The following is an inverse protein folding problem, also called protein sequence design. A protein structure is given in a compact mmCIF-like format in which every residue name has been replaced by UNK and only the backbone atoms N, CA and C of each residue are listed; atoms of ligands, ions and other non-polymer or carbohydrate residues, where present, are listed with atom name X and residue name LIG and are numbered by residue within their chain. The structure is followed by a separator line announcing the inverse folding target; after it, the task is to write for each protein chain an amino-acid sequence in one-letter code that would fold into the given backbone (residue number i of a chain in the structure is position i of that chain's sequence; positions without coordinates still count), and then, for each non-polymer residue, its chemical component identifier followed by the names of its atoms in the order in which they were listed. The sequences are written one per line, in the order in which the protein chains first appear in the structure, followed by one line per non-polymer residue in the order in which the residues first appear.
data_IF_035592561483
#
_entry.id   IF_035592561483
#
_cell.length_a   1.000
_cell.length_b   1.000
_cell.length_c   1.000
_cell.angle_alpha   90.00
_cell.angle_beta   90.00
_cell.angle_gamma   90.00
#
_symmetry.space_group_name_H-M   'P 1'
#
loop_
_entity.id
_entity.type
_entity.pdbx_description
1 polymer ?
#
# COMPACT_ATOMS: atom_id res chain seq x y z
N UNK A 1 -30.08 -4.07 -12.47
CA UNK A 1 -31.25 -2.79 -11.72
C UNK A 1 -31.06 -2.50 -10.25
N UNK A 2 -30.99 -1.93 -10.02
CA UNK A 2 -30.00 -1.10 -9.07
C UNK A 2 -28.36 -1.04 -9.43
N UNK A 3 -27.94 0.69 -9.24
CA UNK A 3 -28.67 1.85 -9.51
C UNK A 3 -27.53 2.85 -8.25
N UNK A 4 -26.93 3.24 -8.50
CA UNK A 4 -26.23 4.32 -7.41
C UNK A 4 -25.92 4.48 -6.02
N UNK A 5 -25.28 4.21 -5.18
CA UNK A 5 -24.93 4.39 -4.07
C UNK A 5 -24.20 5.69 -3.47
N UNK A 6 -24.25 6.89 -4.61
CA UNK A 6 -23.80 7.85 -4.00
C UNK A 6 -24.85 9.20 -4.20
N UNK A 7 -26.05 9.23 -3.71
CA UNK A 7 -26.63 9.81 -3.26
C UNK A 7 -27.82 9.66 -2.24
N UNK A 8 -27.68 9.83 -0.98
CA UNK A 8 -28.19 10.19 0.30
C UNK A 8 -27.63 11.00 0.65
N UNK A 9 -28.05 12.51 0.98
CA UNK A 9 -29.07 13.15 1.34
C UNK A 9 -29.12 14.69 1.10
N UNK A 10 -30.73 15.06 0.77
CA UNK A 10 -30.64 16.08 0.62
C UNK A 10 -32.47 16.62 0.67
N UNK A 11 -32.84 17.22 1.62
CA UNK A 11 -34.26 17.85 1.90
C UNK A 11 -35.12 17.10 2.84
N UNK A 12 -35.20 18.03 4.02
CA UNK A 12 -36.35 18.17 4.60
C UNK A 12 -36.59 19.54 5.31
N UNK A 13 -37.34 20.48 4.87
CA UNK A 13 -37.64 22.04 5.14
C UNK A 13 -37.99 22.25 6.51
N UNK A 14 -37.38 23.74 6.85
CA UNK A 14 -38.01 24.40 7.88
C UNK A 14 -38.73 24.38 8.65
N UNK A 15 -38.43 24.81 10.26
CA UNK A 15 -39.67 25.48 11.24
C UNK A 15 -38.85 26.54 11.97
N UNK A 16 -39.45 27.53 11.74
CA UNK A 16 -38.71 28.74 12.35
C UNK A 16 -39.13 28.91 13.44
N UNK A 17 -37.82 29.13 14.61
CA UNK A 17 -38.79 29.90 16.31
C UNK A 17 -37.06 30.38 16.61
N UNK A 18 -37.62 31.68 16.56
CA UNK A 18 -36.81 32.92 17.04
C UNK A 18 -36.05 32.58 18.45
N UNK A 19 -34.27 32.01 18.70
CA UNK A 19 -33.87 32.31 19.91
C UNK A 19 -32.76 33.52 20.14
N UNK A 20 -32.42 34.60 19.65
CA UNK A 20 -31.87 35.11 20.34
C UNK A 20 -30.15 35.04 20.03
N UNK A 21 -29.84 35.41 19.32
CA UNK A 21 -28.27 35.29 18.89
C UNK A 21 -26.88 35.99 20.06
N UNK A 22 -26.49 35.24 20.55
CA UNK A 22 -25.08 35.66 21.16
C UNK A 22 -24.16 34.92 21.60
N UNK A 23 -23.84 33.42 20.50
CA UNK A 23 -23.17 32.94 21.23
C UNK A 23 -22.10 31.86 19.70
N UNK A 24 -21.00 32.08 19.45
CA UNK A 24 -20.18 31.19 18.38
C UNK A 24 -19.63 32.06 17.82
N UNK A 25 -19.16 33.55 17.79
CA UNK A 25 -18.01 33.98 16.28
C UNK A 25 -16.69 33.24 17.01
N UNK A 26 -16.31 33.16 18.14
CA UNK A 26 -15.23 32.55 18.83
C UNK A 26 -14.73 31.42 18.11
N UNK A 27 -15.20 30.57 18.10
CA UNK A 27 -14.64 28.46 17.41
C UNK A 27 -14.50 28.83 16.11
N UNK A 28 -15.45 29.38 15.47
CA UNK A 28 -15.39 30.20 14.07
C UNK A 28 -13.39 30.43 13.30
N UNK A 29 -13.10 31.62 14.42
CA UNK A 29 -11.81 32.66 14.07
C UNK A 29 -10.89 31.60 14.46
N UNK A 30 -11.09 30.65 15.80
CA UNK A 30 -9.99 29.71 16.12
C UNK A 30 -9.51 28.83 15.06
N UNK A 31 -10.88 28.20 14.53
CA UNK A 31 -11.22 27.16 13.45
C UNK A 31 -10.37 27.50 12.20
N UNK A 32 -10.64 28.51 11.87
CA UNK A 32 -10.04 29.39 10.82
C UNK A 32 -8.07 30.13 10.93
N UNK A 33 -8.17 30.29 12.08
CA UNK A 33 -6.75 30.19 12.19
C UNK A 33 -5.52 29.23 12.65
N UNK A 34 -6.04 27.95 12.88
CA UNK A 34 -6.10 26.60 12.74
C UNK A 34 -5.78 25.99 11.34
N UNK A 35 -6.93 26.56 11.23
CA UNK A 35 -6.20 26.12 9.12
C UNK A 35 -5.25 27.18 8.33
N UNK A 36 -5.11 28.16 8.52
CA UNK A 36 -4.47 29.03 8.15
C UNK A 36 -3.11 28.70 8.34
N UNK A 37 -2.62 28.21 9.66
CA UNK A 37 -1.36 27.41 10.12
C UNK A 37 -1.14 26.04 9.49
N UNK A 38 -1.89 25.82 9.51
CA UNK A 38 -2.21 24.06 8.55
C UNK A 38 -1.48 24.53 7.30
N UNK A 39 -2.10 25.60 6.87
CA UNK A 39 -1.94 25.48 5.15
C UNK A 39 -0.69 26.36 4.82
N UNK A 40 0.21 27.35 5.93
CA UNK A 40 1.52 27.74 6.03
C UNK A 40 2.10 26.40 5.88
N UNK A 41 2.31 25.55 6.80
CA UNK A 41 2.81 24.80 7.41
C UNK A 41 3.20 23.46 5.82
N UNK A 42 2.12 23.57 5.18
CA UNK A 42 2.05 22.78 3.86
C UNK A 42 2.69 23.85 2.77
N UNK A 43 2.46 24.86 2.24
CA UNK A 43 3.19 25.69 1.93
C UNK A 43 4.49 25.76 1.62
N UNK A 44 5.19 25.88 2.90
CA UNK A 44 6.74 25.96 3.64
C UNK A 44 7.37 24.70 3.31
N UNK A 45 6.69 23.56 2.74
CA UNK A 45 6.77 22.09 2.58
C UNK A 45 7.05 21.46 4.56
N UNK A 46 6.85 22.27 5.11
CA UNK A 46 7.02 21.95 6.74
C UNK A 46 6.04 20.34 6.64
N UNK A 47 6.48 19.71 8.37
CA UNK A 47 5.94 18.43 8.28
C UNK A 47 4.81 18.87 9.55
N UNK A 48 3.33 17.99 9.87
CA UNK A 48 2.59 17.86 10.55
C UNK A 48 3.36 16.41 11.41
N UNK A 49 3.27 16.71 12.51
CA UNK A 49 3.38 16.23 13.71
C UNK A 49 2.04 15.75 14.33
N UNK A 50 2.00 14.33 15.19
CA UNK A 50 0.67 13.84 15.60
C UNK A 50 -0.50 15.26 16.45
N UNK A 51 0.84 15.81 17.29
CA UNK A 51 0.01 17.21 18.20
C UNK A 51 -0.26 18.15 17.23
N UNK A 52 -0.11 18.23 16.23
CA UNK A 52 0.03 19.49 15.72
C UNK A 52 -1.79 19.17 15.33
N UNK A 53 -2.77 20.39 14.83
CA UNK A 53 -4.12 20.72 14.75
C UNK A 53 -4.04 20.37 12.81
N UNK A 54 -4.73 19.62 12.55
CA UNK A 54 -4.60 18.69 11.05
C UNK A 54 -6.35 19.18 10.81
N UNK A 55 -6.84 19.62 9.16
CA UNK A 55 -8.24 19.37 8.86
C UNK A 55 -8.80 17.54 9.33
N UNK A 56 -9.75 17.31 8.94
CA UNK A 56 -10.56 16.18 9.46
C UNK A 56 -10.81 15.35 8.64
N UNK A 57 -10.64 15.98 7.08
CA UNK A 57 -10.12 15.19 5.85
C UNK A 57 -8.73 14.64 5.34
N UNK A 58 -8.14 15.38 5.61
CA UNK A 58 -6.42 14.98 6.01
C UNK A 58 -6.24 13.86 6.97
N UNK A 59 -6.53 14.42 8.07
CA UNK A 59 -6.38 12.66 9.44
C UNK A 59 -7.12 11.87 8.13
N UNK A 60 -8.21 11.67 7.81
CA UNK A 60 -9.29 10.81 7.04
C UNK A 60 -8.58 9.83 6.13
N UNK A 61 -7.87 10.78 4.96
CA UNK A 61 -7.36 10.39 4.15
C UNK A 61 -5.81 9.75 4.43
N UNK A 62 -5.30 10.24 5.45
CA UNK A 62 -4.01 9.31 5.68
C UNK A 62 -4.30 8.05 6.83
N UNK A 63 -5.23 7.83 7.34
CA UNK A 63 -5.69 6.96 8.14
C UNK A 63 -5.76 5.67 7.09
N UNK A 64 -6.46 6.17 5.77
CA UNK A 64 -7.36 5.20 5.02
C UNK A 64 -6.04 4.08 3.84
N UNK A 65 -4.97 5.75 3.62
CA UNK A 65 -3.74 5.55 3.21
C UNK A 65 -2.86 4.65 3.80
N UNK A 66 -2.30 4.59 5.13
CA UNK A 66 -1.31 4.44 6.13
C UNK A 66 -1.86 2.94 6.05
N UNK A 67 -3.39 2.49 6.66
CA UNK A 67 -3.63 1.05 6.92
C UNK A 67 -3.75 0.37 5.69
N UNK A 68 -4.19 0.93 4.37
CA UNK A 68 -4.13 0.10 3.64
C UNK A 68 -2.75 -0.28 2.89
N UNK A 69 -1.64 0.53 3.39
CA UNK A 69 -0.56 -0.12 2.80
C UNK A 69 0.31 -0.66 4.26
N UNK A 70 -0.19 -0.56 5.43
CA UNK A 70 0.01 -1.65 6.37
C UNK A 70 -0.81 -3.06 6.34
N UNK A 71 -2.00 -2.81 5.53
CA UNK A 71 -3.12 -3.99 5.38
C UNK A 71 -2.58 -5.02 3.93
N UNK A 72 -1.47 -3.95 2.55
CA UNK A 72 -0.72 -4.29 1.66
C UNK A 72 0.78 -4.99 2.17
N UNK A 73 1.41 -4.94 3.40
CA UNK A 73 2.31 -5.42 3.32
C UNK A 73 1.72 -6.97 4.61
N UNK A 74 1.36 -6.78 5.41
CA UNK A 74 0.76 -8.22 6.15
C UNK A 74 -0.03 -9.31 4.61
N UNK A 75 -0.69 -8.84 3.82
CA UNK A 75 -1.26 -9.39 3.11
C UNK A 75 -0.38 -9.82 1.77
N UNK A 76 0.78 -9.35 1.31
CA UNK A 76 2.13 -9.52 0.80
C UNK A 76 2.98 -10.62 0.76
N UNK A 77 2.70 -11.06 2.50
CA UNK A 77 3.60 -12.14 3.19
C UNK A 77 3.24 -13.60 2.63
N UNK A 78 1.57 -13.31 2.26
CA UNK A 78 0.80 -14.50 1.73
C UNK A 78 1.74 -15.38 0.66
N UNK A 79 1.44 -14.07 -0.73
CA UNK A 79 2.26 -14.95 -2.15
C UNK A 79 3.54 -15.71 -1.82
N UNK A 80 4.47 -14.77 -1.00
CA UNK A 80 5.61 -14.87 -1.34
C UNK A 80 5.71 -16.20 0.09
N UNK A 81 5.42 -16.08 1.13
CA UNK A 81 5.35 -17.51 2.28
C UNK A 81 4.85 -18.78 1.67
N UNK A 82 4.01 -18.60 0.45
CA UNK A 82 3.64 -20.04 -0.11
C UNK A 82 5.03 -20.82 -0.45
N UNK A 83 6.18 -20.15 -1.28
CA UNK A 83 7.36 -20.19 -1.57
C UNK A 83 8.31 -20.91 -0.86
N UNK A 84 8.22 -19.88 0.67
CA UNK A 84 9.46 -20.28 1.57
C UNK A 84 9.65 -22.02 1.72
N UNK A 85 8.98 -22.82 2.01
CA UNK A 85 9.36 -24.17 1.94
C UNK A 85 9.70 -25.31 1.06
N UNK A 86 9.58 -24.30 -0.50
CA UNK A 86 9.44 -24.84 -2.09
C UNK A 86 10.79 -24.03 -2.51
N UNK A 87 11.72 -23.10 -2.11
CA UNK A 87 12.45 -22.37 -2.19
C UNK A 87 13.79 -23.47 -2.61
N UNK A 88 14.51 -23.39 -4.11
CA UNK A 88 15.11 -24.27 -4.70
C UNK A 88 16.85 -24.11 -3.75
N UNK A 89 17.01 -23.12 -2.81
CA UNK A 89 18.49 -23.47 -2.30
C UNK A 89 17.82 -22.65 -0.92
N UNK A 90 19.06 -23.59 -0.44
CA UNK A 90 18.93 -22.45 1.14
C UNK A 90 19.58 -21.57 0.84
N UNK A 91 20.15 -20.79 0.13
CA UNK A 91 20.61 -19.31 -0.17
C UNK A 91 19.37 -18.76 -0.57
N UNK A 92 18.41 -19.26 -1.19
CA UNK A 92 17.17 -18.20 -1.71
C UNK A 92 16.42 -18.37 -0.80
N UNK A 93 15.95 -19.54 0.21
CA UNK A 93 15.31 -19.68 1.36
C UNK A 93 15.38 -18.99 2.21
N UNK A 94 16.67 -18.68 2.96
CA UNK A 94 17.00 -17.70 3.68
C UNK A 94 16.91 -16.17 3.56
N UNK A 95 17.36 -15.68 2.18
CA UNK A 95 16.34 -14.36 1.61
C UNK A 95 15.09 -14.73 2.02
N UNK A 96 14.47 -15.17 1.09
CA UNK A 96 13.00 -15.08 1.17
C UNK A 96 12.14 -15.25 2.73
N UNK A 97 13.25 -15.36 3.30
CA UNK A 97 12.01 -15.55 4.98
C UNK A 97 12.78 -14.40 5.59
N UNK A 98 14.01 -13.18 5.23
CA UNK A 98 14.49 -12.60 5.85
C UNK A 98 13.52 -11.65 4.93
N UNK A 99 13.22 -11.34 3.51
CA UNK A 99 11.95 -10.30 2.78
C UNK A 99 10.77 -10.47 3.52
N UNK A 100 10.01 -11.86 3.82
CA UNK A 100 8.79 -12.10 4.70
C UNK A 100 8.60 -11.33 5.86
N UNK A 101 9.83 -11.43 7.12
CA UNK A 101 10.38 -11.22 8.26
C UNK A 101 10.29 -9.64 8.47
N UNK A 102 10.83 -9.27 6.79
CA UNK A 102 10.95 -7.27 7.47
C UNK A 102 9.75 -6.80 6.52
N UNK A 103 8.93 -7.45 5.97
CA UNK A 103 7.02 -7.27 5.55
C UNK A 103 6.08 -7.28 6.76
N UNK A 104 6.30 -8.03 7.66
CA UNK A 104 5.50 -7.93 8.74
C UNK A 104 6.10 -6.87 9.40
N UNK A 105 7.84 -6.28 9.71
CA UNK A 105 7.95 -5.08 10.67
C UNK A 105 7.85 -3.48 10.01
N UNK A 106 7.61 -3.76 8.58
CA UNK A 106 6.57 -2.76 8.15
C UNK A 106 5.43 -2.37 8.08
N UNK A 107 4.86 -3.83 8.33
CA UNK A 107 3.42 -3.54 8.49
C UNK A 107 3.03 -2.88 10.09
N UNK A 108 4.25 -3.52 10.83
CA UNK A 108 4.36 -3.10 12.49
C UNK A 108 4.36 -1.12 12.31
N UNK A 109 5.55 -1.19 11.68
CA UNK A 109 6.02 0.64 11.60
C UNK A 109 4.82 1.08 10.88
N UNK A 110 3.87 0.60 9.91
CA UNK A 110 2.80 1.52 9.40
C UNK A 110 1.71 1.88 10.38
N UNK A 111 1.34 0.82 11.02
CA UNK A 111 0.37 1.03 11.89
C UNK A 111 0.33 1.32 13.00
N UNK A 112 1.59 1.69 13.48
CA UNK A 112 2.30 2.56 14.73
C UNK A 112 2.27 3.73 14.34
N UNK A 113 2.51 4.19 13.00
CA UNK A 113 2.23 5.68 11.87
C UNK A 113 0.80 5.85 11.97
N UNK A 114 -0.09 4.98 11.80
CA UNK A 114 -1.55 4.87 11.62
C UNK A 114 -1.90 5.60 12.84
N UNK A 115 -1.59 5.24 13.95
CA UNK A 115 -2.11 5.21 15.42
C UNK A 115 -1.80 6.50 15.54
N UNK A 116 -0.93 7.05 15.42
CA UNK A 116 -0.38 8.90 15.93
C UNK A 116 -1.73 9.29 15.33
N UNK A 117 -2.53 8.95 14.25
CA UNK A 117 -3.75 9.91 13.97
C UNK A 117 -5.06 9.59 14.95
N UNK A 118 -5.03 8.90 15.90
CA UNK A 118 -5.44 8.78 17.24
C UNK A 118 -6.91 7.79 16.62
N UNK A 119 -6.67 6.30 15.68
CA UNK A 119 -7.15 5.27 15.66
C UNK A 119 -6.62 4.00 15.51
N UNK A 120 -7.21 2.91 16.11
CA UNK A 120 -6.74 1.52 16.57
C UNK A 120 -6.16 0.98 15.71
N UNK A 121 -5.25 -0.37 16.20
CA UNK A 121 -4.76 -0.97 15.14
C UNK A 121 -5.81 -2.20 14.60
N UNK A 122 -6.42 -2.34 16.16
CA UNK A 122 -7.77 -3.67 15.67
C UNK A 122 -8.38 -2.99 14.51
N UNK A 123 -9.02 -1.94 15.17
CA UNK A 123 -10.21 -1.32 14.19
C UNK A 123 -10.09 -1.71 12.46
N UNK A 124 -8.60 -1.20 12.45
CA UNK A 124 -8.08 -0.97 11.40
C UNK A 124 -8.02 -2.49 10.77
N UNK A 125 -7.66 -3.23 11.66
CA UNK A 125 -7.67 -4.90 11.33
C UNK A 125 -9.01 -5.82 11.12
N UNK A 126 -9.80 -4.76 11.64
CA UNK A 126 -11.59 -5.42 11.81
C UNK A 126 -11.78 -4.68 10.18
N UNK A 127 -11.62 -3.44 10.02
CA UNK A 127 -11.90 -3.31 8.44
C UNK A 127 -11.23 -3.76 7.31
N UNK A 128 -9.86 -4.21 7.83
CA UNK A 128 -9.40 -4.95 6.54
C UNK A 128 -10.76 -6.39 6.55
N UNK A 129 -10.46 -7.22 7.59
CA UNK A 129 -11.57 -8.34 8.22
C UNK A 129 -12.40 -8.70 7.30
N UNK A 130 -13.41 -7.26 7.03
CA UNK A 130 -14.57 -7.14 6.69
C UNK A 130 -14.36 -6.64 5.47
N UNK A 131 -13.18 -5.97 4.44
CA UNK A 131 -13.52 -6.05 3.45
C UNK A 131 -14.10 -4.38 3.63
N UNK A 132 -13.85 -3.30 4.11
CA UNK A 132 -14.32 -1.77 4.51
C UNK A 132 -13.03 -1.21 4.24
N UNK A 133 -11.94 -1.66 4.32
CA UNK A 133 -10.67 -1.21 3.70
C UNK A 133 -9.80 -2.19 3.03
N UNK A 134 -9.18 -1.63 1.88
CA UNK A 134 -8.53 -2.44 0.92
C UNK A 134 -6.66 -2.55 1.56
N UNK A 135 -6.12 -3.54 0.96
CA UNK A 135 -4.70 -3.64 0.26
C UNK A 135 -4.29 -3.64 -0.91
N UNK A 136 -3.35 -3.76 -1.42
CA UNK A 136 -2.64 -3.29 -2.75
C UNK A 136 -3.33 -4.23 -3.79
N UNK A 137 -3.44 -4.06 -4.99
CA UNK A 137 -3.82 -5.10 -5.70
C UNK A 137 -3.17 -6.51 -6.21
N UNK A 138 -2.50 -6.20 -6.16
CA UNK A 138 -1.32 -6.94 -6.73
C UNK A 138 -1.05 -8.30 -6.05
N UNK A 139 -1.13 -8.28 -4.73
CA UNK A 139 -1.52 -9.80 -3.71
C UNK A 139 -2.37 -10.84 -3.98
N UNK A 140 -3.03 -10.44 -5.14
CA UNK A 140 -4.37 -11.14 -5.56
C UNK A 140 -4.11 -11.87 -6.61
N UNK A 141 -2.53 -11.91 -7.43
CA UNK A 141 -2.11 -12.80 -7.98
C UNK A 141 -1.86 -14.23 -7.85
N UNK A 142 -1.87 -14.95 -8.51
CA UNK A 142 -0.99 -16.24 -7.27
C UNK A 142 0.42 -16.31 -7.92
N UNK A 143 1.09 -17.40 -6.66
CA UNK A 143 2.77 -17.58 -7.67
C UNK A 143 2.42 -18.48 -7.82
N UNK A 144 2.90 -18.92 -9.07
CA UNK A 144 2.59 -20.92 -9.60
C UNK A 144 3.88 -21.30 -10.05
N UNK A 145 5.38 -20.31 -9.84
CA UNK A 145 6.51 -20.57 -10.04
C UNK A 145 7.36 -20.33 -9.02
N UNK A 146 8.41 -21.04 -9.22
CA UNK A 146 9.56 -20.03 -8.62
C UNK A 146 9.90 -18.58 -8.88
N UNK A 147 9.78 -18.52 -10.30
CA UNK A 147 10.49 -17.36 -10.63
C UNK A 147 9.59 -16.20 -10.34
N UNK A 148 8.37 -16.52 -10.08
CA UNK A 148 7.62 -15.59 -9.35
C UNK A 148 7.83 -14.26 -8.46
N UNK A 149 8.69 -15.50 -7.77
CA UNK A 149 9.80 -14.44 -6.43
C UNK A 149 10.66 -13.67 -7.28
N UNK A 150 11.13 -13.72 -8.50
CA UNK A 150 12.12 -12.90 -8.68
C UNK A 150 10.93 -12.08 -9.49
N UNK A 151 10.01 -12.00 -10.10
CA UNK A 151 8.88 -11.38 -10.72
C UNK A 151 8.25 -10.45 -9.56
N UNK A 152 8.03 -11.02 -8.42
CA UNK A 152 7.69 -10.18 -7.55
C UNK A 152 8.39 -8.90 -6.74
N UNK A 153 10.09 -9.63 -6.45
CA UNK A 153 11.36 -8.98 -5.76
C UNK A 153 11.28 -8.03 -6.78
N UNK A 154 11.30 -8.36 -7.90
CA UNK A 154 12.12 -7.36 -9.51
C UNK A 154 10.77 -5.69 -9.24
N UNK A 155 9.60 -6.24 -10.18
CA UNK A 155 8.57 -5.54 -11.19
C UNK A 155 7.66 -4.87 -9.69
N UNK A 156 7.09 -6.11 -8.41
CA UNK A 156 6.61 -5.78 -7.96
C UNK A 156 6.79 -4.95 -7.12
N UNK A 157 8.23 -4.88 -6.02
CA UNK A 157 8.82 -4.40 -4.96
C UNK A 157 9.62 -3.22 -5.40
N UNK A 158 9.81 -3.06 -6.94
CA UNK A 158 10.24 -2.40 -8.07
C UNK A 158 9.15 -1.43 -8.04
N UNK A 159 8.06 -1.30 -8.25
CA UNK A 159 6.71 -0.83 -8.12
C UNK A 159 6.36 -0.03 -6.99
N UNK A 160 6.71 -0.39 -5.80
CA UNK A 160 6.25 -0.02 -4.67
C UNK A 160 7.29 0.88 -3.92
N UNK A 161 8.73 0.56 -4.05
CA UNK A 161 9.55 1.46 -4.04
C UNK A 161 9.78 2.85 -4.92
N UNK A 162 9.17 2.38 -5.99
CA UNK A 162 8.59 4.17 -6.96
C UNK A 162 7.73 4.78 -6.39
N UNK A 163 6.79 4.35 -5.78
CA UNK A 163 5.82 4.89 -4.93
C UNK A 163 6.39 5.41 -3.49
N UNK A 164 7.19 4.60 -3.15
CA UNK A 164 7.46 4.72 -1.77
C UNK A 164 8.47 5.71 -0.95
N UNK A 165 9.46 5.96 -2.11
CA UNK A 165 10.28 7.21 -2.20
C UNK A 165 9.77 8.03 -2.42
N UNK A 166 9.01 8.80 -3.44
CA UNK A 166 8.47 9.99 -2.59
C UNK A 166 7.64 9.88 -1.36
N UNK A 167 7.13 9.26 -0.73
CA UNK A 167 5.98 9.38 0.22
C UNK A 167 7.38 9.62 1.45
N UNK A 168 8.60 9.60 1.29
CA UNK A 168 9.67 9.45 2.13
C UNK A 168 9.47 11.44 2.93
N UNK A 169 9.31 12.19 1.59
CA UNK A 169 8.97 13.52 1.87
C UNK A 169 7.59 13.89 1.99
N UNK A 170 6.49 13.03 2.96
CA UNK A 170 4.85 13.14 2.65
C UNK A 170 5.06 14.02 3.98
N UNK A 171 4.08 14.70 3.97
CA UNK A 171 3.71 15.60 4.82
C UNK A 171 3.26 15.45 6.07
N UNK A 172 2.89 14.17 6.54
CA UNK A 172 2.97 13.99 7.54
C UNK A 172 3.81 12.62 8.20
N UNK A 173 4.35 13.63 9.62
CA UNK A 173 5.98 13.21 10.03
C UNK A 173 6.13 11.62 10.10
N UNK A 174 4.70 11.16 10.69
CA UNK A 174 5.07 9.73 11.26
C UNK A 174 5.44 9.13 10.32
N UNK A 175 4.12 8.90 8.77
CA UNK A 175 4.39 8.27 7.84
C UNK A 175 5.55 9.02 7.05
N UNK A 176 6.27 9.36 6.82
CA UNK A 176 7.58 9.97 6.21
C UNK A 176 8.55 9.54 6.68
N UNK A 177 8.76 9.24 7.90
CA UNK A 177 9.65 8.53 8.94
C UNK A 177 9.69 7.02 8.39
N UNK A 178 8.57 6.52 8.67
CA UNK A 178 8.34 5.35 8.53
C UNK A 178 9.02 4.14 7.20
N UNK A 179 8.46 5.55 6.08
CA UNK A 179 9.08 5.36 4.60
C UNK A 179 10.30 4.87 4.53
N UNK A 180 11.00 5.80 5.15
CA UNK A 180 12.46 6.33 5.09
C UNK A 180 12.96 5.04 5.57
N UNK A 181 12.23 4.22 6.54
CA UNK A 181 12.74 2.76 6.72
C UNK A 181 12.42 1.90 5.96
N UNK A 182 11.53 2.12 5.83
CA UNK A 182 10.77 0.59 4.85
C UNK A 182 11.53 1.13 3.26
N UNK A 183 11.64 2.23 2.53
CA UNK A 183 12.59 1.83 1.87
C UNK A 183 14.02 1.60 1.75
N UNK A 184 14.67 1.86 3.20
CA UNK A 184 16.21 1.45 2.84
C UNK A 184 15.96 -0.24 2.99
N UNK A 185 15.30 -0.72 3.66
CA UNK A 185 15.26 -2.22 3.73
C UNK A 185 14.80 -2.53 2.94
N UNK A 186 13.23 -2.61 1.68
CA UNK A 186 13.10 -2.87 0.45
C UNK A 186 13.51 -2.97 -0.70
N UNK A 187 15.15 -1.79 -0.80
CA UNK A 187 15.81 -1.63 -1.98
C UNK A 187 16.87 -3.04 -2.22
N UNK A 188 17.01 -3.74 -0.85
CA UNK A 188 17.70 -4.58 -0.75
C UNK A 188 17.00 -6.10 -1.01
N UNK A 189 16.00 -6.23 -1.15
CA UNK A 189 14.82 -7.16 -1.21
C UNK A 189 14.78 -7.28 -3.15
N UNK A 190 14.05 -6.05 -3.20
CA UNK A 190 14.07 -5.86 -4.86
C UNK A 190 15.29 -6.24 -5.64
N UNK A 191 16.58 -5.83 -5.03
CA UNK A 191 17.93 -6.63 -6.14
C UNK A 191 17.86 -7.71 -5.95
N UNK A 192 17.73 -8.67 -4.73
CA UNK A 192 17.81 -9.93 -4.36
C UNK A 192 16.59 -10.21 -5.83
N UNK A 193 15.34 -9.95 -5.53
CA UNK A 193 14.13 -10.83 -6.76
C UNK A 193 15.30 -10.16 -8.31
N UNK A 194 15.92 -9.62 -8.44
CA UNK A 194 16.11 -8.99 -9.85
C UNK A 194 17.25 -10.24 -10.18
N UNK A 195 18.17 -10.60 -9.15
CA UNK A 195 19.15 -11.42 -8.75
C UNK A 195 18.68 -12.80 -9.67
N UNK A 196 17.28 -13.03 -8.77
CA UNK A 196 16.68 -14.70 -9.22
C UNK A 196 16.26 -14.58 -10.37
N UNK A 197 15.65 -13.02 -11.18
CA UNK A 197 15.31 -13.34 -12.32
C UNK A 197 16.62 -13.48 -13.54
N UNK A 198 17.80 -13.24 -13.31
CA UNK A 198 19.02 -12.66 -13.82
C UNK A 198 19.64 -14.24 -13.75
N UNK A 199 19.31 -15.06 -12.57
CA UNK A 199 19.99 -16.62 -12.56
C UNK A 199 19.15 -17.57 -13.50
N UNK A 200 18.12 -17.27 -13.33
CA UNK A 200 16.84 -18.02 -14.26
C UNK A 200 16.72 -17.86 -15.85
N UNK A 201 16.94 -16.47 -16.23
CA UNK A 201 17.34 -16.03 -17.46
C UNK A 201 18.55 -16.79 -18.33
N UNK A 202 19.76 -16.43 -17.61
CA UNK A 202 20.62 -16.75 -18.40
C UNK A 202 21.29 -18.32 -17.43
N UNK A 203 19.63 -19.06 -17.20
CA UNK A 203 20.10 -20.24 -16.97
C UNK A 203 19.68 -21.74 -17.74
N UNK A 204 19.03 -22.37 -18.14
CA UNK A 204 19.14 -23.53 -18.79
C UNK A 204 17.23 -22.91 -19.28
N UNK A 205 17.07 -23.26 -20.93
CA UNK A 205 16.01 -22.89 -21.53
C UNK A 205 14.91 -23.14 -20.78
N UNK A 206 14.88 -23.90 -20.05
CA UNK A 206 12.96 -24.18 -19.23
C UNK A 206 13.30 -23.04 -17.67
N UNK A 207 14.29 -22.81 -17.37
CA UNK A 207 14.72 -21.71 -16.24
C UNK A 207 14.35 -20.40 -17.27
N UNK A 208 14.80 -19.86 -18.34
CA UNK A 208 14.59 -19.06 -19.14
C UNK A 208 13.01 -18.67 -19.49
N UNK A 209 12.31 -20.06 -19.76
CA UNK A 209 10.83 -19.65 -20.11
C UNK A 209 10.23 -19.71 -19.05
N UNK A 210 10.62 -20.32 -18.06
CA UNK A 210 9.95 -19.69 -16.67
C UNK A 210 9.89 -18.64 -15.81
N UNK A 211 11.00 -17.83 -16.05
CA UNK A 211 11.05 -16.27 -15.75
C UNK A 211 10.63 -15.48 -16.69
N UNK A 212 10.37 -16.07 -18.25
CA UNK A 212 9.78 -15.02 -19.05
C UNK A 212 8.10 -15.26 -18.66
N UNK A 213 7.65 -16.50 -18.29
CA UNK A 213 6.21 -16.43 -17.90
C UNK A 213 5.88 -15.77 -16.85
N UNK A 214 6.93 -15.64 -15.88
CA UNK A 214 6.15 -15.05 -14.77
C UNK A 214 6.28 -13.24 -15.13
N UNK A 215 7.23 -12.93 -15.75
CA UNK A 215 6.99 -11.45 -16.15
C UNK A 215 5.83 -11.10 -16.94
N UNK A 216 5.73 -11.58 -18.14
CA UNK A 216 4.28 -12.38 -18.44
C UNK A 216 3.00 -11.81 -17.66
N UNK A 217 2.65 -13.00 -16.94
CA UNK A 217 2.04 -12.95 -15.46
C UNK A 217 1.91 -11.43 -14.43
N UNK A 218 2.84 -11.02 -14.61
CA UNK A 218 2.95 -10.21 -13.47
C UNK A 218 3.72 -8.36 -14.26
N UNK A 219 3.59 -8.32 -15.23
CA UNK A 219 3.95 -7.07 -15.88
C UNK A 219 2.64 -6.26 -15.54
N UNK A 220 2.06 -6.28 -16.44
CA UNK A 220 0.65 -5.27 -16.05
C UNK A 220 0.04 -5.17 -14.70
N UNK A 221 0.02 -6.15 -13.77
CA UNK A 221 -0.87 -6.06 -12.32
C UNK A 221 0.39 -5.50 -11.42
N UNK A 222 1.72 -5.05 -12.33
CA UNK A 222 2.75 -3.94 -10.55
C UNK A 222 2.37 -3.03 -11.57
N UNK A 223 1.87 -2.47 -13.04
CA UNK A 223 1.53 -1.45 -13.91
C UNK A 223 0.36 -0.82 -12.66
N UNK A 224 -0.16 -1.95 -12.66
CA UNK A 224 -1.86 -1.21 -12.07
C UNK A 224 -1.30 -0.69 -10.64
N UNK A 225 -0.07 -1.13 -9.81
CA UNK A 225 -0.16 -1.09 -8.48
C UNK A 225 -0.31 0.96 -8.40
N UNK A 226 0.36 1.59 -9.40
CA UNK A 226 0.07 3.10 -9.41
C UNK A 226 -0.89 3.56 -9.33
N UNK A 227 -2.12 2.77 -9.17
CA UNK A 227 -3.50 3.31 -9.29
C UNK A 227 -4.05 3.54 -10.70
N UNK A 228 -5.41 4.54 -10.68
CA UNK A 228 -6.16 4.41 -11.87
C UNK A 228 -5.58 5.83 -12.47
N UNK A 229 -5.98 6.39 -14.31
CA UNK A 229 -5.04 6.77 -14.56
C UNK A 229 -5.37 8.49 -13.64
N UNK A 230 -4.62 9.62 -13.93
CA UNK A 230 -4.78 10.69 -12.80
C UNK A 230 -6.59 11.46 -13.50
N UNK A 231 -6.83 11.85 -14.72
CA UNK A 231 -8.21 11.78 -14.93
C UNK A 231 -9.49 11.14 -14.04
N UNK A 232 -8.94 9.73 -13.71
CA UNK A 232 -10.34 9.14 -12.81
C UNK A 232 -9.73 8.79 -11.36
N UNK A 233 -8.63 9.68 -10.90
CA UNK A 233 -8.11 9.52 -9.68
C UNK A 233 -9.13 10.56 -8.80
N UNK A 234 -9.96 10.25 -8.19
CA UNK A 234 -11.12 11.34 -7.11
C UNK A 234 -9.94 11.87 -6.11
N UNK A 235 -9.12 11.31 -5.56
CA UNK A 235 -8.33 11.26 -4.48
C UNK A 235 -6.47 12.92 -4.85
N UNK A 236 -6.38 12.57 -6.17
CA UNK A 236 -4.92 12.86 -6.64
C UNK A 236 -4.93 14.32 -5.96
N UNK A 237 -5.75 15.19 -6.50
CA UNK A 237 -5.85 16.56 -6.46
C UNK A 237 -5.35 17.09 -4.96
N UNK A 238 -6.42 16.53 -4.31
CA UNK A 238 -6.50 16.75 -2.38
C UNK A 238 -5.06 16.55 -2.24
N UNK A 239 -4.94 15.01 -2.40
CA UNK A 239 -3.53 14.51 -1.72
C UNK A 239 -2.64 15.69 -1.96
N UNK A 240 -2.08 16.03 -3.43
CA UNK A 240 -1.25 16.82 -3.72
C UNK A 240 -1.20 18.23 -3.32
N UNK A 241 -2.41 18.55 -3.16
CA UNK A 241 -2.55 20.03 -2.02
C UNK A 241 -2.18 19.99 -0.76
N UNK A 242 -2.32 18.50 -0.24
CA UNK A 242 -2.10 18.73 1.00
C UNK A 242 -0.42 18.16 0.99
N UNK A 243 0.52 18.05 0.78
CA UNK A 243 1.88 17.58 0.17
C UNK A 243 1.95 15.68 0.29
N UNK A 244 0.45 14.92 0.70
CA UNK A 244 0.69 13.64 0.88
C UNK A 244 1.21 13.05 -0.01
N UNK A 245 0.87 13.12 -1.73
CA UNK A 245 1.41 12.14 -2.47
C UNK A 245 2.34 13.67 -3.44
N UNK A 246 3.60 13.48 -4.04
CA UNK A 246 4.29 14.35 -4.43
C UNK A 246 4.46 14.58 -6.32
N UNK A 247 3.57 12.99 -6.60
CA UNK A 247 3.87 12.21 -7.84
C UNK A 247 2.94 12.40 -8.48
N UNK A 248 2.29 12.26 -9.42
CA UNK A 248 0.74 11.72 -10.15
C UNK A 248 1.27 10.26 -10.27
N UNK A 249 -0.24 9.55 -10.45
CA UNK A 249 -0.11 7.63 -10.79
C UNK A 249 0.71 7.92 -12.29
N UNK A 250 0.15 8.51 -12.89
CA UNK A 250 0.70 8.15 -14.29
C UNK A 250 2.08 8.44 -14.20
N UNK A 251 2.49 9.72 -13.76
CA UNK A 251 4.28 10.14 -13.53
C UNK A 251 5.17 9.02 -13.57
N UNK A 252 4.47 8.40 -11.55
CA UNK A 252 5.23 7.42 -11.77
C UNK A 252 5.12 6.13 -12.60
N UNK A 253 4.13 6.02 -12.85
CA UNK A 253 4.32 4.68 -13.74
C UNK A 253 4.53 4.76 -15.15
N UNK A 254 4.78 6.56 -15.47
CA UNK A 254 5.78 5.62 -16.81
C UNK A 254 7.37 6.13 -15.84
N UNK A 255 7.76 6.75 -15.13
CA UNK A 255 9.14 6.27 -15.07
C UNK A 255 9.66 5.14 -14.55
N UNK A 256 8.46 4.57 -13.94
CA UNK A 256 9.03 2.83 -14.06
C UNK A 256 8.79 2.36 -14.98
N UNK A 257 8.31 2.21 -16.02
CA UNK A 257 8.12 1.68 -17.44
C UNK A 257 9.85 2.15 -17.85
N UNK A 258 9.88 3.31 -17.97
CA UNK A 258 11.10 3.54 -18.73
C UNK A 258 12.13 2.80 -18.04
N UNK A 259 12.35 2.44 -16.59
CA UNK A 259 13.46 2.00 -16.23
C UNK A 259 13.38 0.54 -16.30
N UNK A 260 11.97 -0.12 -16.16
CA UNK A 260 11.84 -1.39 -16.55
C UNK A 260 12.36 -2.07 -18.26
N UNK A 261 12.24 -0.95 -18.91
CA UNK A 261 12.93 -1.48 -20.17
C UNK A 261 14.31 -1.77 -20.13
N UNK A 262 15.43 -1.01 -19.56
CA UNK A 262 16.51 -1.31 -19.67
C UNK A 262 16.64 -2.53 -18.68
N UNK A 263 16.00 -2.86 -17.71
CA UNK A 263 16.34 -4.14 -16.75
C UNK A 263 16.01 -5.27 -17.49
N UNK A 264 14.71 -4.99 -18.19
CA UNK A 264 14.71 -6.25 -19.52
C UNK A 264 15.41 -6.50 -20.28
N UNK A 265 16.02 -5.93 -21.22
CA UNK A 265 17.25 -5.89 -21.58
C UNK A 265 18.38 -6.41 -21.40
N UNK A 266 18.65 -6.18 -19.91
CA UNK A 266 19.67 -7.21 -19.11
C UNK A 266 19.03 -8.50 -18.88
N UNK A 267 18.12 -8.62 -18.13
CA UNK A 267 17.80 -9.74 -17.91
C UNK A 267 17.75 -10.58 -19.31
N UNK A 268 17.50 -10.32 -20.50
CA UNK A 268 17.37 -10.87 -21.92
C UNK A 268 15.88 -11.17 -21.82
N UNK A 269 14.85 -10.78 -21.04
CA UNK A 269 13.29 -11.15 -21.09
C UNK A 269 12.54 -10.02 -21.76
N UNK A 270 11.47 -10.24 -21.94
CA UNK A 270 10.32 -9.63 -23.19
C UNK A 270 9.07 -8.99 -22.00
N UNK A 271 9.03 -7.81 -22.47
CA UNK A 271 7.78 -7.58 -21.17
C UNK A 271 7.06 -7.23 -22.46
N UNK A 272 6.07 -8.10 -22.04
CA UNK A 272 4.39 -8.41 -22.49
C UNK A 272 3.50 -7.35 -22.94
N UNK A 273 4.41 -6.71 -23.49
CA UNK A 273 3.64 -4.82 -24.38
C UNK A 273 3.96 -5.10 -25.67
N UNK A 274 2.89 -5.47 -26.59
CA UNK A 274 3.21 -5.27 -28.37
C UNK A 274 3.56 -3.58 -28.89
N UNK A 275 2.70 -2.45 -27.78
CA UNK A 275 3.36 -1.28 -28.39
C UNK A 275 4.30 -0.32 -27.37
N UNK A 276 4.92 -0.87 -26.90
CA UNK A 276 6.25 -0.44 -26.39
C UNK A 276 7.19 -0.28 -27.42
N UNK A 277 6.83 1.17 -27.19
CA UNK A 277 8.16 1.87 -28.08
C UNK A 277 8.65 3.01 -27.55
N UNK A 278 10.30 3.37 -28.13
CA UNK A 278 10.76 4.29 -27.56
C UNK A 278 10.65 5.82 -28.33
N UNK A 279 9.72 6.65 -27.63
CA UNK A 279 9.55 8.03 -28.16
C UNK A 279 10.47 8.68 -28.49
N UNK A 280 11.11 9.40 -29.47
CA UNK A 280 11.74 10.72 -30.04
C UNK A 280 11.52 11.75 -29.05
N UNK A 281 10.28 12.14 -28.93
CA UNK A 281 9.58 13.31 -29.28
C UNK A 281 9.42 13.59 -27.28
N UNK A 282 8.40 12.60 -26.87
CA UNK A 282 8.52 12.56 -25.30
C UNK A 282 9.71 12.23 -24.45
N UNK A 283 10.82 11.20 -25.03
CA UNK A 283 12.19 10.87 -24.05
C UNK A 283 11.38 10.07 -22.86
N UNK A 284 10.46 9.34 -23.53
CA UNK A 284 9.85 8.36 -22.58
C UNK A 284 9.18 7.00 -23.60
N UNK A 285 9.24 5.91 -22.56
CA UNK A 285 8.81 4.69 -23.82
C UNK A 285 7.00 5.24 -23.69
N UNK A 286 6.42 4.54 -24.65
CA UNK A 286 4.57 4.54 -25.23
C UNK A 286 4.49 2.63 -24.66
N UNK A 287 3.52 2.83 -23.71
CA UNK A 287 3.00 1.70 -23.44
C UNK A 287 1.80 1.37 -23.66
N UNK A 288 1.26 0.07 -23.75
CA UNK A 288 0.01 -0.40 -24.27
C UNK A 288 -0.97 -0.30 -23.33
N UNK A 289 -2.38 0.19 -23.17
CA UNK A 289 -3.38 0.70 -22.55
C UNK A 289 -3.52 -1.15 -21.26
N UNK A 290 -3.63 -0.48 -20.16
CA UNK A 290 -3.61 -1.30 -19.03
C UNK A 290 -5.53 -1.72 -18.91
N UNK A 291 -5.44 -3.08 -18.88
CA UNK A 291 -6.99 -3.53 -18.54
C UNK A 291 -7.94 -2.85 -16.99
N UNK A 292 -7.91 -1.94 -16.99
CA UNK A 292 -8.76 -1.09 -16.01
C UNK A 292 -10.34 -1.66 -15.62
N UNK A 293 -10.48 -2.63 -16.52
CA UNK A 293 -11.70 -3.55 -16.16
C UNK A 293 -11.33 -4.67 -15.55
N UNK A 294 -10.23 -5.40 -15.46
CA UNK A 294 -9.41 -6.47 -14.28
C UNK A 294 -9.44 -5.57 -13.01
N UNK A 295 -8.74 -4.64 -13.00
CA UNK A 295 -8.36 -3.82 -12.37
C UNK A 295 -9.37 -3.60 -10.98
N UNK A 296 -10.57 -3.22 -11.65
CA UNK A 296 -11.59 -2.74 -11.00
C UNK A 296 -12.07 -4.12 -10.47
N UNK A 297 -12.40 -5.13 -11.28
CA UNK A 297 -12.65 -6.51 -10.85
C UNK A 297 -12.00 -6.52 -9.12
N UNK A 298 -10.70 -7.33 -9.50
CA UNK A 298 -9.70 -7.15 -8.81
C UNK A 298 -9.58 -6.15 -6.86
N UNK A 299 -9.89 -5.08 -7.27
CA UNK A 299 -10.27 -3.93 -6.20
C UNK A 299 -11.60 -4.29 -5.48
N UNK A 300 -12.52 -5.09 -5.84
CA UNK A 300 -13.78 -5.21 -5.83
C UNK A 300 -14.05 -7.05 -4.89
N UNK A 301 -12.75 -7.57 -5.10
CA UNK A 301 -12.87 -8.65 -4.24
C UNK A 301 -13.37 -9.89 -5.28
N UNK A 302 -13.50 -9.57 -6.33
CA UNK A 302 -13.44 -10.21 -7.60
C UNK A 302 -11.54 -10.98 -8.47
N UNK A 303 -10.95 -10.97 -8.10
CA UNK A 303 -9.61 -10.82 -8.61
C UNK A 303 -9.66 -12.57 -8.33
N UNK A 304 -7.93 -13.11 -8.65
CA UNK A 304 -8.09 -14.67 -8.61
C UNK A 304 -7.14 -15.49 -7.13
N UNK A 305 -7.66 -14.96 -6.41
CA UNK A 305 -6.88 -14.89 -4.96
C UNK A 305 -7.74 -14.07 -3.99
N UNK A 306 -8.27 -13.10 -3.94
CA UNK A 306 -9.02 -12.01 -2.95
C UNK A 306 -9.80 -12.87 -1.87
N UNK A 307 -10.57 -14.00 -2.53
CA UNK A 307 -11.52 -14.71 -1.31
C UNK A 307 -10.17 -15.32 -0.60
N UNK A 308 -9.12 -16.16 -1.36
CA UNK A 308 -8.12 -17.14 -0.84
C UNK A 308 -7.20 -16.22 0.50
N UNK A 309 -6.93 -15.34 -0.08
CA UNK A 309 -6.28 -14.03 0.87
C UNK A 309 -6.78 -13.82 2.37
N UNK A 310 -8.10 -13.14 1.90
CA UNK A 310 -8.91 -12.95 3.25
C UNK A 310 -8.90 -13.94 4.31
N UNK A 311 -9.80 -15.57 3.89
CA UNK A 311 -10.12 -16.55 4.20
C UNK A 311 -8.49 -16.89 5.42
N UNK A 312 -7.25 -16.74 4.40
CA UNK A 312 -6.71 -17.00 5.13
C UNK A 312 -5.97 -16.23 6.20
N UNK A 313 -6.05 -14.56 6.20
CA UNK A 313 -5.71 -13.64 6.93
C UNK A 313 -6.84 -13.63 8.18
N UNK A 314 -8.39 -14.25 8.14
CA UNK A 314 -9.24 -14.40 8.92
C UNK A 314 -9.23 -15.19 9.68
N UNK A 315 -8.86 -16.51 8.79
CA UNK A 315 -8.67 -17.89 9.83
C UNK A 315 -7.48 -17.83 10.40
N UNK A 316 -6.52 -17.63 10.23
CA UNK A 316 -5.10 -17.10 11.25
C UNK A 316 -5.53 -16.01 12.31
N UNK A 317 -6.72 -15.22 12.41
CA UNK A 317 -7.26 -14.15 13.19
C UNK A 317 -7.72 -15.23 14.47
N UNK A 318 -8.78 -15.89 13.97
CA UNK A 318 -9.90 -16.55 14.45
C UNK A 318 -9.23 -17.39 15.41
N UNK A 319 -7.98 -18.46 14.35
CA UNK A 319 -8.44 -19.60 14.86
C UNK A 319 -6.69 -19.37 16.04
N UNK A 320 -5.94 -17.95 15.83
CA UNK A 320 -5.15 -17.59 16.78
C UNK A 320 -5.81 -16.70 18.00
N UNK A 321 -7.41 -16.98 18.24
CA UNK A 321 -7.70 -15.74 19.23
C UNK A 321 -7.72 -16.54 20.75
N UNK A 322 -7.29 -17.40 20.93
CA UNK A 322 -7.06 -18.39 22.00
C UNK A 322 -5.84 -17.97 22.95
N UNK A 323 -5.19 -17.88 21.66
CA UNK A 323 -3.51 -17.19 22.24
C UNK A 323 -3.14 -15.83 22.35
N UNK A 324 -4.21 -15.03 22.02
CA UNK A 324 -4.74 -13.96 22.59
C UNK A 324 -5.56 -13.62 23.84
N UNK A 325 -5.99 -14.05 23.95
CA UNK A 325 -6.91 -14.79 25.24
C UNK A 325 -5.83 -14.77 26.16
N UNK A 326 -4.83 -16.27 26.05
CA UNK A 326 -4.17 -16.64 26.93
C UNK A 326 -3.44 -15.31 27.18
N UNK A 327 -2.61 -14.73 26.29
CA UNK A 327 -2.15 -13.61 26.48
C UNK A 327 -2.11 -12.34 27.27
N UNK A 328 -3.13 -11.84 27.08
CA UNK A 328 -4.31 -11.21 27.96
C UNK A 328 -4.35 -11.43 29.26
N UNK A 329 -5.16 -12.67 29.73
CA UNK A 329 -5.34 -13.23 30.97
C UNK A 329 -4.17 -13.23 31.50
N UNK A 330 -2.67 -14.26 31.75
CA UNK A 330 -1.60 -13.90 31.86
C UNK A 330 -1.04 -12.38 32.32
N UNK A 331 -1.09 -11.89 31.27
CA UNK A 331 -0.61 -10.35 31.59
C UNK A 331 -1.42 -9.88 32.93
N UNK A 332 -2.59 -9.83 32.79
CA UNK A 332 -3.71 -9.46 33.67
C UNK A 332 -3.40 -9.66 35.57
N UNK A 333 -3.04 -11.56 35.25
CA UNK A 333 -2.73 -12.18 36.57
C UNK A 333 -1.11 -11.29 36.96
N UNK A 334 -0.49 -10.45 36.24
CA UNK A 334 1.09 -10.40 36.83
C UNK A 334 0.89 -9.04 37.35
N UNK A 335 0.27 -8.29 36.50
CA UNK A 335 0.21 -6.57 36.98
C UNK A 335 -1.03 -6.50 38.60
N UNK A 336 -1.66 -7.44 38.60
CA UNK A 336 -2.51 -7.31 39.72
C UNK A 336 -1.54 -7.77 41.45
N UNK A 337 -0.67 -9.06 40.68
CA UNK A 337 0.28 -9.05 41.71
C UNK A 337 1.42 -7.76 41.69
N UNK A 338 1.92 -7.10 40.82
CA UNK A 338 2.69 -6.30 40.68
C UNK A 338 2.22 -4.99 41.87
N UNK A 339 0.96 -5.11 42.31
CA UNK A 339 0.25 -4.34 42.71
C UNK A 339 0.31 -4.61 44.02
N UNK A 340 -0.06 -5.94 44.34
CA UNK A 340 -0.31 -6.03 45.72
C UNK A 340 1.24 -6.64 46.50
N UNK A 341 2.46 -5.92 45.56
CA UNK A 341 3.58 -6.17 46.51
C UNK A 341 4.47 -4.76 46.58
N UNK A 342 3.44 -4.00 46.12
CA UNK A 342 3.93 -1.89 46.32
C UNK A 342 3.15 -1.78 47.29
#
# INVERSE_FOLDING_TARGET
MYGNIDRIEASATESTESTEDTEDTGDTEEAAARQAEFDRLIAQDQRIEPRDWMPEGYRKTLIRQIAQHAHSEIIGMQPEGNWITRAPSLRRKAILIAKVQDEAGHGLYLYSAAETLGVDREDLLDQLHTGRQKYSSIFNYPTLSWADMGAIGWLVDGAAIMNQVPLCRCSYGPYGRAMVRVCKEESFHQRQGFEILHTLSHGSPAQHEMAQDAVNRFWWPSLMMFGPPDESSAHTVQSAAWGIKRFSNDELRQRFVDMCVDQARILGLRLPDPDLTWNEQRQHYDFGPIDWSELNRVIRGDGPCNADRMARRVGAHTDGAWVREAASAYAAKHADRSVVAA
#
